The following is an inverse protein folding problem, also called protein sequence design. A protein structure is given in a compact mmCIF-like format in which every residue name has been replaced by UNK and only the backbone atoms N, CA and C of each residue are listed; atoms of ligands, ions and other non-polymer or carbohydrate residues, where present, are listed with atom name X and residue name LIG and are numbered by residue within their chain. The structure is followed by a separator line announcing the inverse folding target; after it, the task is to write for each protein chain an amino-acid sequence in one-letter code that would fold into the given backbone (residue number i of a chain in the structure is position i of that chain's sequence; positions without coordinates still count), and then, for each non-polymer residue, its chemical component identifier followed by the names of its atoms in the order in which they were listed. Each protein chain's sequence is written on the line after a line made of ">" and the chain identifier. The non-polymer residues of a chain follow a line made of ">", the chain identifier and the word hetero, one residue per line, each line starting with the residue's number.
data_IF_787335458995
#
_entry.id   IF_787335458995
#
_cell.length_a   1.000
_cell.length_b   1.000
_cell.length_c   1.000
_cell.angle_alpha   90.00
_cell.angle_beta   90.00
_cell.angle_gamma   90.00
#
_symmetry.space_group_name_H-M   'P 1'
#
loop_
_entity.id
_entity.type
_entity.pdbx_description
1 polymer ?
#
# COMPACT_ATOMS: atom_id res chain seq x y z
N UNK A 1 19.71 -42.31 27.48
CA UNK A 1 19.23 -42.74 26.82
C UNK A 1 17.82 -41.99 26.31
N UNK A 2 17.36 -40.72 25.13
CA UNK A 2 17.11 -40.34 24.61
C UNK A 2 15.16 -39.92 25.13
N UNK A 3 14.89 -38.74 24.74
CA UNK A 3 13.81 -38.48 25.14
C UNK A 3 12.85 -37.69 23.97
N UNK A 4 11.69 -38.69 23.23
CA UNK A 4 10.75 -37.64 23.53
C UNK A 4 10.18 -36.73 22.35
N UNK A 5 9.70 -37.16 21.05
CA UNK A 5 8.54 -36.71 20.24
C UNK A 5 9.32 -34.97 20.09
N UNK A 6 9.81 -35.32 18.87
CA UNK A 6 9.71 -33.61 18.02
C UNK A 6 8.24 -32.89 17.43
N UNK A 7 7.85 -32.28 17.91
CA UNK A 7 6.46 -31.37 17.45
C UNK A 7 6.42 -30.92 16.42
N UNK A 8 5.56 -30.63 15.69
CA UNK A 8 5.68 -29.77 14.46
C UNK A 8 6.41 -28.45 14.70
N UNK A 9 6.78 -27.84 13.73
CA UNK A 9 6.96 -26.55 13.32
C UNK A 9 7.61 -25.84 12.05
N UNK A 10 7.18 -25.37 11.05
CA UNK A 10 7.82 -24.21 10.30
C UNK A 10 8.75 -24.56 9.55
N UNK A 11 8.24 -24.75 7.79
CA UNK A 11 9.79 -24.83 7.37
C UNK A 11 9.92 -23.06 6.77
N UNK A 12 10.56 -22.82 7.51
CA UNK A 12 11.91 -21.74 7.94
C UNK A 12 12.06 -21.39 6.04
N UNK A 13 11.61 -19.91 5.39
CA UNK A 13 12.65 -19.52 3.95
C UNK A 13 13.06 -18.50 4.27
N UNK A 14 14.04 -18.34 4.70
CA UNK A 14 14.82 -17.12 4.69
C UNK A 14 15.01 -16.24 3.87
N UNK A 15 14.54 -14.99 3.17
CA UNK A 15 14.98 -14.21 2.66
C UNK A 15 15.55 -12.78 3.15
N UNK A 16 16.40 -12.76 3.16
CA UNK A 16 17.23 -11.73 3.94
C UNK A 16 16.96 -10.56 2.53
N UNK A 17 17.18 -9.43 2.90
CA UNK A 17 17.41 -7.96 2.62
C UNK A 17 16.48 -7.18 2.50
N UNK A 18 16.30 -5.84 3.13
CA UNK A 18 16.21 -4.50 2.62
C UNK A 18 15.21 -4.45 2.15
N UNK A 19 13.92 -3.54 1.87
CA UNK A 19 14.17 -2.30 2.64
C UNK A 19 13.31 -1.64 3.79
N UNK A 20 13.40 -0.97 4.54
CA UNK A 20 12.24 -0.32 5.40
C UNK A 20 11.61 0.79 4.35
N UNK A 21 11.06 0.25 3.24
CA UNK A 21 10.19 1.70 2.80
C UNK A 21 9.62 2.36 3.61
N UNK A 22 9.92 3.74 3.87
CA UNK A 22 10.18 4.75 4.98
C UNK A 22 8.08 4.39 4.68
N UNK A 23 7.29 4.37 5.37
CA UNK A 23 5.81 4.50 4.83
C UNK A 23 5.33 5.56 4.18
N UNK A 24 5.48 5.74 2.86
CA UNK A 24 5.14 6.97 1.94
C UNK A 24 4.16 7.72 2.12
N UNK A 25 3.14 6.53 2.87
CA UNK A 25 1.96 6.95 3.54
C UNK A 25 1.41 6.53 4.78
N UNK A 26 0.53 7.18 5.67
CA UNK A 26 0.13 7.27 6.94
C UNK A 26 -1.06 6.54 7.13
N UNK A 27 -2.16 6.63 6.14
CA UNK A 27 -3.17 5.96 5.99
C UNK A 27 -4.04 5.15 5.05
N UNK A 28 -3.95 3.81 4.91
CA UNK A 28 -4.73 3.49 3.51
C UNK A 28 -6.66 2.70 3.72
N UNK A 29 -7.52 3.47 3.10
CA UNK A 29 -8.65 2.84 3.54
C UNK A 29 -9.21 2.79 2.12
N UNK A 30 -10.50 1.30 2.19
CA UNK A 30 -11.41 1.43 1.29
C UNK A 30 -12.34 1.96 1.23
N UNK A 31 -12.45 2.76 0.45
CA UNK A 31 -13.28 3.78 -0.16
C UNK A 31 -15.42 3.04 -0.90
N UNK A 32 -14.38 2.44 -1.85
CA UNK A 32 -15.42 1.39 -2.71
C UNK A 32 -15.05 0.50 -2.99
N UNK A 33 -15.61 -0.40 -3.93
CA UNK A 33 -15.66 -1.43 -4.71
C UNK A 33 -13.97 -1.92 -5.14
N UNK A 34 -13.50 -0.71 -5.79
CA UNK A 34 -11.87 -0.46 -6.84
C UNK A 34 -11.50 0.47 -6.02
N UNK A 35 -11.98 1.50 -4.89
CA UNK A 35 -11.61 2.56 -4.99
C UNK A 35 -10.88 2.49 -3.75
N UNK A 36 -10.01 3.42 -3.54
CA UNK A 36 -8.74 3.74 -2.42
C UNK A 36 -8.70 4.70 -1.88
N UNK A 37 -8.41 5.24 -0.38
CA UNK A 37 -8.96 6.59 -0.36
C UNK A 37 -6.38 6.61 0.09
N UNK A 38 -5.72 7.49 -0.08
CA UNK A 38 -4.66 7.25 0.49
C UNK A 38 -3.99 8.57 1.34
N UNK A 39 -3.91 8.40 2.73
CA UNK A 39 -3.83 9.88 3.38
C UNK A 39 -2.47 9.51 3.84
N UNK A 40 -1.25 10.83 4.15
CA UNK A 40 0.00 10.77 4.22
C UNK A 40 1.00 10.83 3.25
N UNK A 41 0.23 11.28 2.63
CA UNK A 41 1.26 11.38 1.03
C UNK A 41 2.30 12.18 1.46
N UNK A 42 3.91 12.43 0.83
CA UNK A 42 4.39 13.53 0.86
C UNK A 42 4.44 14.24 0.10
N UNK A 43 4.39 15.78 0.46
CA UNK A 43 3.81 16.81 -0.63
C UNK A 43 4.63 16.77 -1.57
N UNK A 44 5.77 16.16 -1.88
CA UNK A 44 6.59 15.76 -2.90
C UNK A 44 5.86 14.99 -3.91
N UNK A 45 4.78 14.12 -3.46
CA UNK A 45 4.30 12.66 -4.17
C UNK A 45 3.56 13.25 -5.12
N UNK A 46 3.83 12.44 -6.53
CA UNK A 46 2.63 13.05 -7.45
C UNK A 46 1.68 11.93 -7.92
N UNK A 47 0.71 12.14 -8.96
CA UNK A 47 -0.11 11.57 -9.12
C UNK A 47 0.64 10.37 -9.74
N UNK A 48 1.90 10.38 -10.18
CA UNK A 48 2.67 9.23 -11.22
C UNK A 48 3.17 8.70 -10.15
N UNK A 49 3.64 9.01 -9.19
CA UNK A 49 4.38 8.39 -7.87
C UNK A 49 3.36 7.51 -6.91
N UNK A 50 2.65 7.89 -7.12
CA UNK A 50 0.90 7.43 -6.53
C UNK A 50 0.95 6.02 -7.28
N UNK A 51 0.29 6.37 -8.74
CA UNK A 51 -0.35 5.32 -9.70
C UNK A 51 0.81 4.39 -9.67
N UNK A 52 2.78 4.77 -9.66
CA UNK A 52 3.77 3.23 -9.60
C UNK A 52 4.10 2.72 -8.90
N UNK A 53 3.84 3.35 -7.55
CA UNK A 53 3.71 2.56 -6.17
C UNK A 53 2.16 1.63 -6.38
N UNK A 54 1.48 1.87 -6.67
CA UNK A 54 0.21 0.84 -6.56
C UNK A 54 -0.13 -0.01 -7.68
N UNK A 55 0.78 -0.05 -8.84
CA UNK A 55 0.53 -0.25 -10.10
C UNK A 55 1.33 -1.75 -9.69
N UNK A 56 2.03 -2.05 -8.81
CA UNK A 56 2.65 -3.59 -8.35
C UNK A 56 1.28 -4.19 -8.31
N UNK A 57 0.73 -3.87 -7.34
CA UNK A 57 -0.76 -4.73 -6.84
C UNK A 57 -1.86 -4.94 -7.52
N UNK A 58 -1.94 -4.25 -8.89
CA UNK A 58 -3.07 -4.32 -10.12
C UNK A 58 -3.07 -3.01 -10.99
N UNK A 59 -3.69 -3.12 -11.48
CA UNK A 59 -4.27 -2.12 -12.82
C UNK A 59 -4.87 -0.89 -12.11
N UNK A 60 -4.58 0.18 -11.98
CA UNK A 60 -4.58 1.73 -11.67
C UNK A 60 -5.57 2.31 -12.69
N UNK A 61 -6.30 2.51 -12.75
CA UNK A 61 -7.31 2.96 -13.78
C UNK A 61 -7.21 4.72 -13.43
N UNK A 62 -7.00 4.88 -11.78
CA UNK A 62 -7.03 6.49 -11.93
C UNK A 62 -6.24 6.64 -10.28
N UNK A 63 -5.44 7.84 -10.44
CA UNK A 63 -4.81 8.11 -9.25
C UNK A 63 -4.67 9.71 -9.04
N UNK A 64 -5.34 10.11 -8.18
CA UNK A 64 -5.38 11.88 -7.84
C UNK A 64 -4.79 12.10 -6.89
N UNK A 65 -4.19 12.98 -6.78
CA UNK A 65 -3.87 13.85 -5.34
C UNK A 65 -5.06 15.08 -5.30
N UNK A 66 -4.92 15.20 -3.69
CA UNK A 66 -6.31 16.39 -3.83
C UNK A 66 -4.99 17.63 -3.25
N UNK A 67 -4.95 18.30 -4.28
CA UNK A 67 -3.59 19.68 -3.96
C UNK A 67 -4.65 20.69 -3.26
N UNK A 68 -4.22 21.91 -2.82
CA UNK A 68 -5.00 22.92 -2.89
C UNK A 68 -4.95 23.91 -3.53
N UNK A 69 -5.96 24.65 -3.88
CA UNK A 69 -6.33 25.24 -5.24
C UNK A 69 -5.60 26.77 -4.80
N UNK A 70 -5.69 27.16 -3.69
CA UNK A 70 -5.06 28.58 -3.38
C UNK A 70 -3.54 28.83 -3.17
N UNK A 71 -2.95 27.44 -2.47
CA UNK A 71 -1.22 27.32 -2.16
C UNK A 71 -0.87 26.54 -3.65
N UNK A 72 -1.24 25.70 -4.12
CA UNK A 72 -0.76 24.86 -5.34
C UNK A 72 -0.17 23.45 -4.51
N UNK A 73 -0.62 23.42 -3.09
CA UNK A 73 0.52 22.75 -2.26
C UNK A 73 -0.59 21.36 -2.28
N UNK A 74 0.13 20.10 -2.49
CA UNK A 74 -0.25 18.71 -1.58
C UNK A 74 -1.07 19.17 -0.71
N UNK A 75 -2.74 18.47 -0.26
CA UNK A 75 -3.08 18.33 1.01
C UNK A 75 -2.57 16.72 2.02
N UNK A 76 -1.50 15.90 1.09
CA UNK A 76 -0.94 14.92 1.76
C UNK A 76 -2.15 13.85 1.66
N UNK A 77 -2.96 14.08 1.09
CA UNK A 77 -3.73 12.51 0.64
C UNK A 77 -4.09 12.57 -1.24
N UNK A 78 -4.64 11.61 -1.37
CA UNK A 78 -4.81 11.47 -2.46
C UNK A 78 -6.20 9.99 -2.62
N UNK A 79 -6.60 9.63 -3.95
CA UNK A 79 -7.75 8.53 -4.14
C UNK A 79 -6.70 7.72 -5.32
N UNK A 80 -7.26 6.20 -4.80
CA UNK A 80 -6.60 5.43 -5.91
C UNK A 80 -7.64 5.07 -6.66
N UNK A 81 -8.46 4.27 -7.72
CA UNK A 81 -9.13 3.54 -8.64
C UNK A 81 -8.46 2.49 -9.10
N UNK A 82 -9.05 1.38 -8.97
CA UNK A 82 -8.27 0.40 -9.38
C UNK A 82 -8.76 -0.36 -10.51
N UNK A 83 -8.62 -1.41 -11.65
CA UNK A 83 -9.75 -2.35 -12.33
C UNK A 83 -10.86 -2.84 -11.78
N UNK A 84 -10.16 -3.86 -10.73
CA UNK A 84 -11.31 -4.54 -9.86
C UNK A 84 -11.22 -4.48 -8.29
N UNK A 85 -12.17 -4.49 -7.65
CA UNK A 85 -12.06 -4.55 -6.37
C UNK A 85 -11.15 -5.75 -5.55
N UNK A 86 -10.66 -7.05 -6.51
CA UNK A 86 -9.30 -7.72 -5.59
C UNK A 86 -8.44 -7.07 -5.06
N UNK A 87 -7.80 -6.43 -6.53
CA UNK A 87 -6.82 -5.12 -6.47
C UNK A 87 -6.86 -4.21 -5.66
N UNK A 88 -7.80 -3.30 -5.31
CA UNK A 88 -7.90 -2.74 -4.20
C UNK A 88 -7.86 -3.46 -2.87
N UNK A 89 -8.40 -4.29 -2.87
CA UNK A 89 -8.40 -5.54 -1.44
C UNK A 89 -6.60 -5.90 -1.06
N UNK A 90 -6.16 -6.44 -2.06
CA UNK A 90 -5.04 -6.79 -2.13
C UNK A 90 -3.81 -5.72 -1.93
N UNK A 91 -3.85 -4.31 -2.29
CA UNK A 91 -3.21 -3.30 -1.94
C UNK A 91 -3.47 -2.53 -0.71
N UNK A 92 -4.76 -2.66 -0.31
CA UNK A 92 -4.75 -2.32 1.26
C UNK A 92 -4.36 -3.33 2.50
N UNK A 93 -4.61 -4.68 2.00
CA UNK A 93 -4.11 -5.54 2.83
C UNK A 93 -2.57 -5.99 2.69
N UNK A 94 -1.77 -5.83 2.08
CA UNK A 94 -0.36 -5.24 1.71
C UNK A 94 -0.07 -3.86 2.20
N UNK A 95 -0.88 -3.27 2.37
CA UNK A 95 -0.47 -1.93 3.24
C UNK A 95 -0.33 -1.43 4.41
N UNK A 96 -2.06 -2.32 5.47
CA UNK A 96 -2.80 -2.47 6.58
C UNK A 96 -1.93 -3.40 7.28
N UNK A 97 -0.88 -4.10 6.93
CA UNK A 97 -0.28 -4.74 7.50
C UNK A 97 1.17 -4.09 8.03
N UNK A 98 1.28 -2.87 8.20
CA UNK A 98 2.55 -2.29 8.90
C UNK A 98 2.80 -1.71 9.64
#
# INVERSE_FOLDING_TARGET
>A
MGKLLTNSAVKQINHDLSMSTPSVFQAIRSMSSAKLFVGGVSYNTDESGLRDHFARYGEVLEAKIIMDRETGRSRGFGFISFATAEEASAALQATDNQ
#
